data_IF_606581990911
#
_entry.id   IF_606581990911
#
_cell.length_a   1.000
_cell.length_b   1.000
_cell.length_c   1.000
_cell.angle_alpha   90.00
_cell.angle_beta   90.00
_cell.angle_gamma   90.00
#
_symmetry.space_group_name_H-M   'P 1'
#
loop_
_entity.id
_entity.type
_entity.pdbx_description
1 polymer ?
#
# COMPACT_ATOMS: atom_id res chain seq x y z
N UNK A 1 -26.94 4.85 3.86
CA UNK A 1 -26.58 5.05 2.48
C UNK A 1 -24.84 4.41 2.11
N UNK A 2 -24.50 4.26 1.00
CA UNK A 2 -23.51 3.47 1.42
C UNK A 2 -22.48 4.51 0.85
N UNK A 3 -21.02 4.80 1.20
CA UNK A 3 -20.03 5.73 1.24
C UNK A 3 -19.68 6.09 0.00
N UNK A 4 -19.98 5.51 -1.17
CA UNK A 4 -19.66 5.56 -2.32
C UNK A 4 -20.77 7.11 -3.32
N UNK A 5 -21.99 6.18 -2.40
CA UNK A 5 -23.11 6.94 -3.04
C UNK A 5 -23.22 8.05 -2.34
N UNK A 6 -22.80 8.62 -1.33
CA UNK A 6 -22.31 9.75 -0.82
C UNK A 6 -21.85 10.82 -1.65
N UNK A 7 -20.18 10.24 -1.98
CA UNK A 7 -19.72 11.10 -2.86
C UNK A 7 -20.04 11.27 -4.08
N UNK A 8 -21.30 11.05 -4.68
CA UNK A 8 -22.22 11.44 -6.39
C UNK A 8 -22.93 11.95 -5.87
N UNK A 9 -23.63 12.30 -4.47
CA UNK A 9 -24.84 13.19 -4.30
C UNK A 9 -24.41 14.88 -4.97
N UNK A 10 -25.23 15.03 -5.87
CA UNK A 10 -25.84 16.74 -6.02
C UNK A 10 -26.52 18.19 -5.13
N UNK A 11 -26.17 18.63 -5.22
CA UNK A 11 -27.02 19.32 -4.31
C UNK A 11 -28.22 19.08 -4.31
N UNK A 12 -28.99 18.97 -5.39
CA UNK A 12 -30.45 19.05 -5.47
C UNK A 12 -31.09 17.49 -4.54
N UNK A 13 -29.97 16.30 -4.76
CA UNK A 13 -30.23 15.09 -4.34
C UNK A 13 -29.78 15.81 -2.67
N UNK A 14 -28.96 16.62 -1.93
CA UNK A 14 -29.41 16.81 -0.75
C UNK A 14 -30.31 17.29 -0.16
N UNK A 15 -31.21 18.17 -0.89
CA UNK A 15 -32.41 19.31 -0.31
C UNK A 15 -33.34 17.94 -0.79
N UNK A 16 -33.34 17.01 -1.43
CA UNK A 16 -34.73 15.90 -1.22
C UNK A 16 -34.50 15.19 0.07
N UNK A 17 -33.28 14.52 0.13
CA UNK A 17 -32.65 13.95 1.42
C UNK A 17 -32.99 14.29 3.15
N UNK A 18 -32.79 15.83 2.80
CA UNK A 18 -32.59 16.69 3.96
C UNK A 18 -33.93 17.79 4.26
N UNK A 19 -35.11 17.71 4.76
CA UNK A 19 -35.97 18.93 5.49
C UNK A 19 -35.18 19.86 6.08
N UNK A 20 -34.03 19.68 6.69
CA UNK A 20 -33.67 21.17 7.26
C UNK A 20 -32.82 21.79 6.50
N UNK A 21 -33.33 23.00 6.17
CA UNK A 21 -32.06 23.81 5.36
C UNK A 21 -30.74 24.58 5.79
N UNK A 22 -30.81 24.33 7.10
CA UNK A 22 -29.72 25.09 7.71
C UNK A 22 -28.24 23.57 7.00
N UNK A 23 -29.13 22.16 7.63
CA UNK A 23 -28.58 20.98 7.65
C UNK A 23 -27.88 20.81 6.09
N UNK A 24 -28.83 20.97 5.59
CA UNK A 24 -28.71 20.76 3.75
C UNK A 24 -27.21 20.95 3.22
N UNK A 25 -27.47 23.22 4.03
CA UNK A 25 -26.34 24.29 3.25
C UNK A 25 -24.97 23.37 3.77
N UNK A 26 -24.95 22.93 5.20
CA UNK A 26 -23.68 22.56 5.49
C UNK A 26 -23.39 21.14 4.80
N UNK A 27 -24.10 20.14 4.60
CA UNK A 27 -24.09 19.18 3.72
C UNK A 27 -23.44 19.53 2.40
N UNK A 28 -23.74 20.55 2.00
CA UNK A 28 -23.46 20.62 0.41
C UNK A 28 -22.34 22.18 0.31
N UNK A 29 -22.28 22.35 1.71
CA UNK A 29 -20.43 23.03 1.48
C UNK A 29 -19.73 22.45 1.97
N UNK A 30 -19.69 20.89 2.59
CA UNK A 30 -18.59 19.24 2.49
C UNK A 30 -18.41 18.88 1.67
N UNK A 31 -19.76 18.66 0.92
CA UNK A 31 -19.63 17.85 -0.37
C UNK A 31 -18.79 18.45 -1.63
N UNK A 32 -19.10 19.79 -1.77
CA UNK A 32 -18.07 20.77 -2.59
C UNK A 32 -16.74 20.65 -2.11
N UNK A 33 -16.46 20.62 -1.08
CA UNK A 33 -14.77 20.55 -0.22
C UNK A 33 -14.41 19.26 -0.69
N UNK A 34 -15.18 18.23 -0.45
CA UNK A 34 -15.06 16.51 -1.18
C UNK A 34 -14.75 16.72 -2.72
N UNK A 35 -15.57 17.15 -3.39
CA UNK A 35 -15.98 17.44 -4.49
C UNK A 35 -14.32 17.89 -5.64
N UNK A 36 -14.10 19.18 -4.44
CA UNK A 36 -12.52 20.28 -5.46
C UNK A 36 -11.53 19.60 -4.85
N UNK A 37 -11.67 18.79 -3.58
CA UNK A 37 -10.37 18.17 -3.02
C UNK A 37 -10.15 16.59 -4.41
N UNK A 38 -11.46 16.41 -4.44
CA UNK A 38 -11.07 14.92 -5.39
C UNK A 38 -10.72 14.96 -6.54
N UNK A 39 -11.03 16.21 -7.50
CA UNK A 39 -10.66 16.86 -8.68
C UNK A 39 -8.86 17.28 -8.33
N UNK A 40 -8.73 17.73 -7.49
CA UNK A 40 -7.25 17.88 -7.12
C UNK A 40 -6.35 17.10 -6.91
N UNK A 41 -6.65 15.89 -6.36
CA UNK A 41 -6.58 14.45 -6.17
C UNK A 41 -6.18 14.02 -7.45
N UNK A 42 -6.61 14.32 -8.49
CA UNK A 42 -6.96 13.36 -9.76
C UNK A 42 -5.56 14.19 -10.88
N UNK A 43 -5.72 15.33 -10.97
CA UNK A 43 -4.87 16.35 -11.43
C UNK A 43 -3.80 15.95 -11.19
N UNK A 44 -3.27 15.95 -9.87
CA UNK A 44 -2.17 15.26 -9.34
C UNK A 44 -1.46 13.81 -9.73
N UNK A 45 -2.52 12.77 -9.57
CA UNK A 45 -2.39 11.86 -10.19
C UNK A 45 -1.85 11.65 -11.46
N UNK A 46 -2.50 12.34 -12.47
CA UNK A 46 -2.48 12.66 -13.70
C UNK A 46 -1.11 12.66 -13.92
N UNK A 47 -0.73 13.90 -13.69
CA UNK A 47 0.65 14.78 -13.49
C UNK A 47 1.79 13.88 -13.44
N UNK A 48 1.73 13.28 -12.51
CA UNK A 48 2.22 12.22 -11.27
C UNK A 48 2.45 11.28 -12.64
N UNK A 49 1.42 10.59 -12.66
CA UNK A 49 1.73 9.36 -13.77
C UNK A 49 2.14 9.78 -15.14
N UNK A 50 1.76 10.90 -15.57
CA UNK A 50 2.38 11.20 -17.06
C UNK A 50 3.95 11.44 -16.84
N UNK A 51 4.44 12.59 -15.56
CA UNK A 51 6.10 12.12 -15.50
C UNK A 51 6.96 10.90 -15.35
N UNK A 52 6.25 9.85 -14.70
CA UNK A 52 6.79 8.60 -14.84
C UNK A 52 6.57 7.22 -15.61
N UNK A 53 5.59 7.58 -16.57
CA UNK A 53 5.21 6.91 -17.60
C UNK A 53 6.39 5.90 -18.44
N UNK A 54 8.07 6.56 -18.32
CA UNK A 54 8.93 6.15 -19.20
C UNK A 54 9.91 5.51 -18.04
N UNK A 55 9.51 4.78 -17.16
CA UNK A 55 10.15 4.15 -15.75
C UNK A 55 9.67 2.83 -16.08
N UNK A 56 10.10 2.24 -16.25
CA UNK A 56 9.69 0.67 -16.48
C UNK A 56 9.75 -0.34 -15.31
N UNK A 57 10.12 0.28 -13.86
CA UNK A 57 10.02 -0.18 -12.45
C UNK A 57 8.70 0.33 -12.47
N UNK A 58 7.93 1.08 -12.97
CA UNK A 58 6.48 1.07 -12.50
C UNK A 58 5.58 0.07 -13.12
N UNK A 59 5.76 -0.21 -14.21
CA UNK A 59 5.08 -1.07 -15.14
C UNK A 59 5.23 -2.49 -14.21
N UNK A 60 6.42 -2.73 -14.04
CA UNK A 60 6.92 -4.05 -13.38
C UNK A 60 6.57 -4.29 -12.13
N UNK A 61 6.47 -3.12 -11.44
CA UNK A 61 5.57 -2.97 -10.20
C UNK A 61 4.24 -3.47 -10.42
N UNK A 62 3.26 -3.08 -11.41
CA UNK A 62 1.83 -3.43 -11.51
C UNK A 62 1.53 -4.73 -11.94
N UNK A 63 2.82 -5.94 -12.08
CA UNK A 63 2.91 -6.59 -12.70
C UNK A 63 2.33 -7.47 -11.00
N UNK A 64 3.00 -7.39 -9.99
CA UNK A 64 2.46 -8.01 -8.39
C UNK A 64 0.95 -7.76 -8.30
N UNK A 65 0.41 -8.89 -7.80
CA UNK A 65 -0.92 -9.00 -7.15
C UNK A 65 -1.51 -8.34 -6.20
N UNK A 66 -2.08 -7.23 -6.49
CA UNK A 66 -2.69 -5.97 -4.90
C UNK A 66 -1.88 -4.99 -5.11
N UNK A 67 -0.80 -4.23 -6.29
CA UNK A 67 -0.08 -3.09 -6.60
C UNK A 67 -0.93 -3.12 -7.62
N UNK A 68 -1.40 -1.76 -7.35
CA UNK A 68 -2.03 -0.78 -8.45
C UNK A 68 -1.63 0.58 -8.63
N UNK A 69 -1.87 1.37 -9.64
CA UNK A 69 -1.28 2.90 -9.25
C UNK A 69 -0.37 3.29 -8.46
N UNK A 70 -1.18 3.43 -7.74
CA UNK A 70 -0.90 4.54 -6.04
C UNK A 70 0.03 3.67 -5.53
N UNK A 71 -0.14 2.30 -5.00
CA UNK A 71 0.53 1.93 -4.21
C UNK A 71 2.03 1.73 -5.39
N UNK A 72 2.05 1.02 -6.99
CA UNK A 72 2.97 1.31 -7.40
C UNK A 72 3.92 2.64 -7.53
N UNK A 73 3.22 3.80 -7.49
CA UNK A 73 4.07 5.16 -7.44
C UNK A 73 4.37 5.17 -6.08
N UNK A 74 3.85 5.05 -4.52
CA UNK A 74 3.99 5.09 -3.46
C UNK A 74 5.34 4.43 -3.12
N UNK A 75 5.39 2.91 -3.88
CA UNK A 75 6.45 1.97 -3.48
C UNK A 75 8.15 2.64 -4.34
N UNK A 76 7.80 3.22 -5.43
CA UNK A 76 9.04 3.63 -6.45
C UNK A 76 9.05 5.07 -5.82
N UNK A 77 8.44 6.23 -5.86
CA UNK A 77 9.35 7.35 -5.44
C UNK A 77 9.50 7.45 -3.74
N UNK A 78 8.85 6.54 -2.86
CA UNK A 78 9.62 6.57 -1.38
C UNK A 78 10.99 5.39 -1.46
N UNK A 79 11.21 4.66 -2.38
CA UNK A 79 12.49 3.82 -2.55
C UNK A 79 13.24 5.00 -3.03
N UNK A 80 12.57 5.40 -4.16
CA UNK A 80 14.10 6.39 -5.12
C UNK A 80 14.76 4.82 -5.54
N UNK A 81 16.13 5.48 -5.53
CA UNK A 81 17.14 4.15 -5.91
C UNK A 81 17.38 3.24 -5.43
N UNK A 82 17.11 1.85 -5.34
CA UNK A 82 16.66 0.75 -5.00
C UNK A 82 18.49 0.41 -5.41
N UNK A 83 19.32 0.80 -5.77
CA UNK A 83 21.00 0.48 -6.06
C UNK A 83 21.60 1.19 -4.47
N UNK A 84 20.73 2.36 -3.91
CA UNK A 84 21.34 2.99 -2.28
C UNK A 84 21.09 1.54 -1.35
N UNK A 85 20.76 0.56 -1.79
CA UNK A 85 20.46 -0.73 -0.36
C UNK A 85 21.58 -2.02 -1.05
N UNK A 86 22.10 -2.16 0.30
CA UNK A 86 23.28 -3.44 -0.38
C UNK A 86 22.78 -4.34 -0.72
N UNK A 87 21.48 -4.95 0.21
CA UNK A 87 20.81 -6.19 0.01
C UNK A 87 19.27 -5.85 0.54
N UNK A 88 18.40 -6.94 -0.59
CA UNK A 88 16.86 -6.96 0.53
C UNK A 88 16.56 -7.02 1.06
N UNK A 89 17.70 -7.39 2.48
CA UNK A 89 17.45 -7.25 4.29
C UNK A 89 17.26 -5.93 4.50
N UNK A 90 18.33 -4.88 4.09
CA UNK A 90 18.43 -3.15 3.91
C UNK A 90 17.27 -2.78 3.97
N UNK A 91 16.47 -3.12 2.51
CA UNK A 91 15.12 -2.70 2.13
C UNK A 91 14.08 -3.20 2.73
N UNK A 92 13.78 -4.51 3.10
CA UNK A 92 12.90 -5.21 4.47
C UNK A 92 12.96 -4.32 5.39
N UNK A 93 14.21 -4.05 5.93
CA UNK A 93 14.11 -3.00 7.71
C UNK A 93 13.76 -1.50 7.24
N UNK A 94 14.04 -1.48 6.04
CA UNK A 94 13.60 0.39 5.14
C UNK A 94 12.55 0.73 5.55
N UNK A 95 11.73 -0.63 4.62
CA UNK A 95 10.40 -0.68 4.81
C UNK A 95 9.94 -0.76 6.01
N UNK A 96 9.91 -1.18 7.09
CA UNK A 96 9.47 -1.82 8.35
C UNK A 96 8.83 -2.56 8.36
N UNK A 97 9.32 -4.17 6.96
CA UNK A 97 8.68 -5.02 7.29
C UNK A 97 9.33 -6.33 7.56
N UNK A 98 9.84 -5.78 8.52
CA UNK A 98 10.89 -6.76 9.18
C UNK A 98 10.40 -6.32 10.65
N UNK A 99 10.76 -7.13 11.78
CA UNK A 99 10.40 -7.13 13.55
C UNK A 99 12.25 -6.70 13.55
N UNK A 100 12.30 -5.86 14.18
CA UNK A 100 14.09 -5.62 14.49
C UNK A 100 13.96 -5.95 16.18
N UNK A 101 15.30 -6.55 16.71
CA UNK A 101 15.32 -7.32 18.02
C UNK A 101 16.44 -6.30 18.48
N UNK A 102 16.42 -6.43 19.46
CA UNK A 102 17.27 -5.90 20.69
C UNK A 102 17.91 -6.94 21.52
N UNK A 103 19.43 -7.05 20.87
CA UNK A 103 20.23 -8.25 21.86
C UNK A 103 21.29 -7.97 22.65
N UNK A 104 21.31 -8.09 23.48
CA UNK A 104 22.44 -7.77 23.99
C UNK A 104 23.05 -8.88 25.16
N UNK A 105 24.17 -9.37 24.71
CA UNK A 105 24.97 -10.58 25.75
C UNK A 105 24.22 -11.59 24.93
N UNK A 106 23.64 -11.84 23.76
CA UNK A 106 23.79 -13.00 23.58
C UNK A 106 21.30 -13.31 23.60
N UNK A 107 21.44 -12.08 24.44
CA UNK A 107 19.81 -12.48 25.38
C UNK A 107 18.81 -11.07 24.24
N UNK A 108 18.01 -11.29 24.41
CA UNK A 108 16.96 -10.44 23.28
C UNK A 108 16.59 -9.86 24.74
N UNK A 109 16.42 -8.37 24.65
CA UNK A 109 16.91 -7.22 25.94
C UNK A 109 15.42 -6.68 24.89
N UNK A 110 14.67 -6.88 24.17
CA UNK A 110 13.25 -5.69 23.94
C UNK A 110 13.41 -5.80 22.27
N UNK A 111 11.91 -5.34 21.90
CA UNK A 111 12.08 -4.75 20.80
C UNK A 111 13.33 -3.63 20.26
N UNK A 112 13.44 -3.44 18.89
CA UNK A 112 14.25 -2.71 18.38
C UNK A 112 13.29 -1.54 17.96
N UNK A 113 14.03 0.12 18.00
CA UNK A 113 13.27 0.81 17.52
C UNK A 113 12.51 0.92 16.23
N UNK A 114 10.83 0.82 16.12
CA UNK A 114 10.05 0.45 15.39
C UNK A 114 9.19 1.81 14.41
N UNK A 115 10.11 2.79 15.06
CA UNK A 115 10.05 3.82 14.04
C UNK A 115 10.87 4.23 12.82
N UNK A 116 12.28 3.36 12.92
CA UNK A 116 13.46 3.49 12.35
C UNK A 116 12.38 3.41 10.84
N UNK A 117 13.34 3.88 9.64
CA UNK A 117 12.43 3.30 8.46
C UNK A 117 11.04 4.04 7.78
N UNK A 118 10.44 4.04 6.44
CA UNK A 118 9.55 5.11 5.85
C UNK A 118 8.46 4.07 6.22
N UNK A 119 7.47 4.98 6.96
CA UNK A 119 6.12 4.42 7.04
C UNK A 119 5.42 4.41 6.24
N UNK A 120 5.14 5.36 4.57
CA UNK A 120 4.80 4.95 3.66
C UNK A 120 4.90 3.84 3.28
N UNK A 121 6.22 3.23 3.02
CA UNK A 121 6.08 1.99 2.27
C UNK A 121 5.88 0.87 3.62
N UNK A 122 6.29 0.76 4.77
CA UNK A 122 5.15 0.07 5.96
C UNK A 122 3.71 -0.06 5.07
N UNK A 123 3.08 0.43 5.03
CA UNK A 123 2.00 1.05 4.78
C UNK A 123 1.49 0.34 3.44
N UNK A 124 1.97 0.81 2.55
CA UNK A 124 1.78 0.69 0.87
C UNK A 124 1.95 -0.78 0.85
N UNK A 125 3.14 -1.78 1.08
CA UNK A 125 3.31 -3.22 1.37
C UNK A 125 1.79 -3.93 2.02
N UNK A 126 1.81 -3.07 3.21
CA UNK A 126 0.31 -3.85 4.20
C UNK A 126 -1.13 -4.03 3.33
N UNK A 127 -0.98 -3.00 2.56
CA UNK A 127 -2.34 -2.44 1.63
C UNK A 127 -1.95 -3.92 0.83
N UNK A 128 -1.02 -3.66 0.15
CA UNK A 128 -0.71 -5.11 -1.32
C UNK A 128 -0.95 -6.30 -0.76
N UNK A 129 -0.69 -6.37 0.37
CA UNK A 129 -0.81 -7.72 1.05
C UNK A 129 -1.88 -8.52 1.21
N UNK A 130 -3.23 -6.97 1.88
CA UNK A 130 -4.37 -7.12 2.16
C UNK A 130 -5.04 -7.30 0.32
N UNK A 131 -5.07 -6.71 -0.60
CA UNK A 131 -5.41 -6.99 -2.05
C UNK A 131 -4.69 -8.17 -2.20
N UNK A 132 -3.28 -8.27 -2.14
CA UNK A 132 -2.98 -10.00 -2.93
C UNK A 132 -3.51 -10.93 -2.56
N UNK A 133 -3.63 -11.11 -1.11
CA UNK A 133 -4.84 -12.32 -0.86
C UNK A 133 -6.25 -12.70 -1.68
N UNK A 134 -6.52 -11.19 -2.02
CA UNK A 134 -7.77 -11.43 -2.38
C UNK A 134 -7.78 -11.77 -3.97
N UNK A 135 -6.51 -11.61 -4.56
CA UNK A 135 -6.60 -11.32 -5.92
C UNK A 135 -5.55 -12.66 -6.69
N UNK A 136 -4.87 -13.38 -5.34
CA UNK A 136 -3.97 -14.48 -5.96
C UNK A 136 -4.15 -15.68 -4.62
N UNK A 137 -4.67 -16.64 -5.64
CA UNK A 137 -5.03 -17.93 -4.37
C UNK A 137 -3.66 -18.71 -4.00
N UNK A 138 -2.68 -18.26 -5.17
CA UNK A 138 -1.21 -18.92 -4.18
C UNK A 138 -1.34 -18.31 -2.63
N UNK A 139 -1.58 -16.96 -2.64
CA UNK A 139 -0.92 -15.83 -1.69
C UNK A 139 -1.90 -16.05 -0.67
N UNK A 140 -2.77 -16.04 -0.76
CA UNK A 140 -4.07 -16.51 -0.26
C UNK A 140 -3.59 -17.84 0.79
N UNK A 141 -3.24 -18.94 -0.19
CA UNK A 141 -2.66 -20.38 0.46
C UNK A 141 -1.96 -20.19 1.36
N UNK A 142 -0.74 -18.97 0.95
CA UNK A 142 0.21 -19.09 1.87
C UNK A 142 -0.29 -18.11 3.24
N UNK A 143 -0.92 -17.02 3.20
CA UNK A 143 -1.44 -16.94 3.86
C UNK A 143 -1.91 -17.45 5.00
N UNK A 144 -3.33 -18.03 4.47
CA UNK A 144 -4.10 -19.32 5.54
C UNK A 144 -2.80 -19.82 6.74
N UNK A 145 -2.04 -20.60 5.64
CA UNK A 145 -0.93 -21.41 6.22
C UNK A 145 0.09 -21.06 7.86
N UNK A 146 0.02 -19.41 7.56
CA UNK A 146 0.55 -18.69 8.18
C UNK A 146 -0.35 -18.42 9.21
N UNK A 147 -1.56 -18.22 9.13
CA UNK A 147 -2.72 -17.35 9.92
C UNK A 147 -2.74 -18.95 11.02
N UNK A 148 -2.97 -20.30 10.21
CA UNK A 148 -3.62 -21.19 11.37
C UNK A 148 -2.39 -21.83 12.31
N UNK A 149 -0.68 -21.20 12.05
CA UNK A 149 0.18 -21.28 13.27
C UNK A 149 0.44 -20.21 14.11
N UNK A 150 -0.44 -18.92 13.66
CA UNK A 150 -0.30 -17.58 14.13
C UNK A 150 -1.26 -16.41 14.47
N UNK A 151 -1.17 -15.59 14.51
CA UNK A 151 -2.38 -14.44 14.51
C UNK A 151 -2.64 -13.98 12.98
N UNK A 152 -3.90 -13.35 12.96
CA UNK A 152 -4.01 -13.15 10.85
C UNK A 152 -3.09 -11.99 11.05
N UNK A 153 -2.65 -11.08 11.77
CA UNK A 153 -1.77 -9.75 11.70
C UNK A 153 -0.19 -10.02 11.49
N UNK A 154 0.22 -10.97 12.20
CA UNK A 154 1.28 -11.71 11.87
C UNK A 154 1.48 -12.30 10.54
N UNK A 155 0.48 -13.09 10.37
CA UNK A 155 0.19 -13.78 9.07
C UNK A 155 0.30 -12.52 7.64
N UNK A 156 -0.55 -11.46 8.17
CA UNK A 156 -0.74 -10.41 7.00
C UNK A 156 0.96 -9.99 6.63
N UNK A 157 1.46 -9.27 7.59
CA UNK A 157 2.99 -9.53 8.06
C UNK A 157 3.98 -9.72 6.97
N UNK A 158 3.59 -11.51 7.36
CA UNK A 158 4.28 -12.55 6.82
C UNK A 158 4.45 -12.56 5.07
N UNK A 159 3.23 -12.23 4.52
CA UNK A 159 2.50 -11.65 2.99
C UNK A 159 3.78 -10.00 2.62
N UNK A 160 3.58 -9.44 3.40
CA UNK A 160 3.65 -7.75 2.96
C UNK A 160 5.31 -8.18 2.62
N UNK A 161 5.99 -8.97 3.61
CA UNK A 161 7.73 -8.94 4.03
C UNK A 161 8.06 -9.81 2.31
N UNK A 162 7.12 -10.56 2.08
CA UNK A 162 7.38 -11.38 0.68
C UNK A 162 7.21 -10.50 -0.26
N UNK A 163 6.29 -9.64 -0.40
CA UNK A 163 6.37 -8.71 -1.66
C UNK A 163 7.11 -7.46 -1.45
N UNK A 164 7.48 -7.03 -0.30
CA UNK A 164 8.19 -6.38 -0.24
C UNK A 164 9.59 -6.92 -0.85
N UNK A 165 9.88 -8.00 -0.65
CA UNK A 165 11.43 -8.62 -0.66
C UNK A 165 11.27 -8.61 -2.12
N UNK A 166 9.88 -9.16 -3.21
CA UNK A 166 9.76 -9.11 -4.02
C UNK A 166 9.96 -7.95 -5.00
N UNK A 167 9.77 -7.15 -4.33
CA UNK A 167 9.74 -5.61 -5.25
C UNK A 167 11.18 -4.99 -5.25
N UNK A 168 11.49 -5.60 -4.59
CA UNK A 168 12.97 -5.06 -4.23
C UNK A 168 14.01 -5.86 -6.12
N UNK A 169 13.81 -7.10 -5.65
CA UNK A 169 14.13 -7.82 -6.84
C UNK A 169 13.59 -7.50 -8.39
N UNK A 170 12.31 -7.04 -7.84
CA UNK A 170 11.63 -6.50 -9.64
C UNK A 170 11.88 -5.16 -9.85
N UNK A 171 12.53 -4.38 -9.32
CA UNK A 171 13.25 -2.99 -9.47
C UNK A 171 14.59 -2.78 -9.84
N UNK A 172 15.30 -4.24 -9.31
CA UNK A 172 16.58 -4.21 -9.23
C UNK A 172 17.01 -4.85 -10.48
N UNK A 173 15.99 -6.49 -10.98
CA UNK A 173 16.65 -6.93 -12.30
C UNK A 173 15.50 -6.25 -13.59
N UNK A 174 14.89 -5.13 -13.02
CA UNK A 174 13.43 -4.81 -13.82
C UNK A 174 12.81 -6.26 -14.50
N UNK A 175 12.44 -6.97 -13.90
CA UNK A 175 11.58 -8.18 -13.91
C UNK A 175 10.02 -8.15 -13.81
N UNK A 176 9.58 -8.83 -14.59
CA UNK A 176 7.72 -9.08 -13.90
C UNK A 176 7.57 -10.11 -12.61
N UNK A 177 6.61 -9.67 -12.04
CA UNK A 177 6.21 -10.48 -10.68
C UNK A 177 6.24 -11.67 -11.29
N UNK A 178 7.17 -12.65 -10.55
CA UNK A 178 6.40 -14.40 -10.60
C UNK A 178 6.50 -14.90 -8.84
N UNK A 179 5.06 -15.13 -8.73
CA UNK A 179 4.41 -15.96 -7.52
C UNK A 179 4.59 -16.93 -7.04
N UNK A 180 5.30 -17.79 -8.10
CA UNK A 180 6.31 -19.31 -7.73
C UNK A 180 7.35 -18.66 -7.01
N UNK A 181 7.95 -18.01 -7.44
CA UNK A 181 9.26 -17.49 -6.81
C UNK A 181 9.07 -17.16 -5.84
N UNK A 182 8.51 -16.37 -5.18
CA UNK A 182 8.27 -15.25 -4.22
C UNK A 182 7.24 -16.19 -3.52
N UNK A 183 6.60 -17.10 -3.42
CA UNK A 183 5.30 -17.83 -2.88
C UNK A 183 5.97 -19.30 -3.00
N UNK A 184 7.04 -19.40 -3.02
CA UNK A 184 7.35 -20.84 -2.96
C UNK A 184 7.40 -21.73 -1.82
#
# INVERSE_FOLDING_TARGET
MSSNRIKTLDAKQVDDLLVNPDLALAVKANLAMMQCGNQQIDLLERTITDRIKLREEFSFLKTVPGIGQTLALTIMLETGDIGRFADVGNYASYCRCVGSQKISNGKKKGKGNTKNGNKYLSWAFVEAANFAIRFSARIKSFYQRKKAKSHGVVALKAVAHKLCRACYYIMKNRVAFDVTKAFA
#
